data_IF_508195910552
#
_entry.id   IF_508195910552
#
_cell.length_a   1.000
_cell.length_b   1.000
_cell.length_c   1.000
_cell.angle_alpha   90.00
_cell.angle_beta   90.00
_cell.angle_gamma   90.00
#
_symmetry.space_group_name_H-M   'P 1'
#
loop_
_entity.id
_entity.type
_entity.pdbx_description
1 polymer ?
#
# COMPACT_ATOMS: atom_id res chain seq x y z
N UNK A 1 -67.28 -44.17 -20.90
CA UNK A 1 -67.03 -43.19 -19.51
C UNK A 1 -66.00 -43.15 -19.88
N UNK A 2 -65.42 -42.01 -20.59
CA UNK A 2 -64.13 -41.34 -21.24
C UNK A 2 -63.67 -39.80 -20.46
N UNK A 3 -62.62 -39.96 -19.07
CA UNK A 3 -62.27 -38.86 -18.83
C UNK A 3 -60.97 -38.60 -18.98
N UNK A 4 -61.12 -36.95 -19.87
CA UNK A 4 -60.06 -36.62 -20.49
C UNK A 4 -59.55 -35.52 -19.39
N UNK A 5 -58.09 -36.05 -19.12
CA UNK A 5 -57.13 -35.09 -17.82
C UNK A 5 -56.67 -33.48 -19.04
N UNK A 6 -56.94 -32.81 -18.79
CA UNK A 6 -55.91 -31.44 -19.52
C UNK A 6 -55.41 -30.91 -18.67
N UNK A 7 -54.11 -31.20 -18.89
CA UNK A 7 -52.78 -30.38 -18.08
C UNK A 7 -52.69 -29.01 -18.75
N UNK A 8 -52.90 -27.90 -18.26
CA UNK A 8 -52.86 -26.17 -18.12
C UNK A 8 -51.47 -26.27 -17.76
N UNK A 9 -50.31 -26.38 -18.83
CA UNK A 9 -49.05 -25.85 -18.80
C UNK A 9 -49.10 -23.99 -18.43
N UNK A 10 -49.40 -23.40 -17.51
CA UNK A 10 -48.73 -22.38 -17.65
C UNK A 10 -47.55 -21.45 -17.58
N UNK A 11 -46.68 -21.50 -18.39
CA UNK A 11 -45.17 -20.74 -18.63
C UNK A 11 -45.38 -19.51 -18.28
N UNK A 12 -44.72 -18.88 -17.00
CA UNK A 12 -44.74 -17.45 -16.64
C UNK A 12 -43.06 -17.49 -16.66
N UNK A 13 -42.78 -16.67 -17.54
CA UNK A 13 -41.52 -16.17 -17.96
C UNK A 13 -41.15 -14.89 -16.91
N UNK A 14 -40.38 -15.19 -15.57
CA UNK A 14 -39.71 -14.56 -14.70
C UNK A 14 -38.90 -13.88 -15.00
N UNK A 15 -38.58 -12.74 -15.96
CA UNK A 15 -37.73 -12.15 -16.25
C UNK A 15 -36.97 -11.57 -14.32
N UNK A 16 -35.75 -12.15 -14.26
CA UNK A 16 -34.83 -12.03 -13.09
C UNK A 16 -34.69 -10.39 -13.28
N UNK A 17 -35.23 -9.53 -12.52
CA UNK A 17 -35.31 -8.16 -12.12
C UNK A 17 -34.20 -8.22 -11.30
N UNK A 18 -32.61 -8.06 -11.50
CA UNK A 18 -31.48 -8.09 -10.87
C UNK A 18 -31.34 -7.01 -10.24
N UNK A 19 -32.41 -6.58 -9.32
CA UNK A 19 -31.84 -5.20 -8.71
C UNK A 19 -31.76 -6.04 -7.12
N UNK A 20 -30.52 -5.86 -7.31
CA UNK A 20 -29.76 -5.73 -5.99
C UNK A 20 -30.92 -5.86 -4.54
N UNK A 21 -31.98 -6.14 -4.56
CA UNK A 21 -32.70 -5.32 -3.07
C UNK A 21 -32.44 -4.60 -1.43
N UNK A 22 -32.06 -3.59 -2.06
CA UNK A 22 -31.62 -2.62 -1.33
C UNK A 22 -32.31 -2.76 0.34
N UNK A 23 -32.69 -3.58 0.54
CA UNK A 23 -33.40 -3.95 1.65
C UNK A 23 -32.36 -4.85 2.51
N UNK A 24 -31.85 -5.63 1.47
CA UNK A 24 -30.45 -6.63 2.12
C UNK A 24 -29.26 -6.43 2.02
N UNK A 25 -29.06 -4.73 0.85
CA UNK A 25 -27.72 -4.87 1.23
C UNK A 25 -27.45 -3.58 2.51
N UNK A 26 -28.98 -3.08 2.59
CA UNK A 26 -28.80 -1.88 4.22
C UNK A 26 -28.81 -2.94 5.29
N UNK A 27 -29.10 -3.85 5.57
CA UNK A 27 -28.61 -5.38 6.74
C UNK A 27 -27.06 -5.97 6.57
N UNK A 28 -26.83 -5.74 5.18
CA UNK A 28 -25.44 -6.29 5.15
C UNK A 28 -24.92 -4.72 5.81
N UNK A 29 -24.56 -3.26 6.20
CA UNK A 29 -24.34 -2.88 6.34
C UNK A 29 -24.21 -2.62 7.84
N UNK A 30 -24.03 -3.56 8.50
CA UNK A 30 -23.26 -3.26 10.35
C UNK A 30 -22.90 -1.80 10.41
N UNK A 31 -22.95 -1.41 11.60
CA UNK A 31 -22.83 -0.16 12.17
C UNK A 31 -20.77 -0.27 11.76
N UNK A 32 -20.93 1.11 10.77
CA UNK A 32 -19.87 1.51 10.07
C UNK A 32 -18.75 1.72 10.55
N UNK A 33 -19.26 1.97 11.95
CA UNK A 33 -18.64 2.35 12.96
C UNK A 33 -17.98 2.21 14.20
N UNK A 34 -18.29 0.82 13.98
CA UNK A 34 -17.35 -0.31 15.29
C UNK A 34 -15.68 0.39 15.13
N UNK A 35 -15.26 0.47 16.13
CA UNK A 35 -13.57 0.87 15.89
C UNK A 35 -12.91 -0.49 15.08
N UNK A 36 -12.03 -0.40 13.62
CA UNK A 36 -11.27 -1.64 14.22
C UNK A 36 -10.56 -1.90 14.95
N UNK A 37 -10.20 -2.88 15.06
CA UNK A 37 -9.29 -3.80 16.21
C UNK A 37 -8.70 -4.33 15.98
N UNK A 38 -7.06 -4.65 16.40
CA UNK A 38 -6.52 -5.77 15.96
C UNK A 38 -6.05 -5.78 14.15
N UNK A 39 -6.25 -6.84 14.06
CA UNK A 39 -5.73 -7.37 12.83
C UNK A 39 -6.55 -6.31 11.55
N UNK A 40 -7.74 -6.50 11.67
CA UNK A 40 -8.33 -5.59 10.43
C UNK A 40 -7.70 -3.94 10.36
N UNK A 41 -7.40 -3.05 12.08
CA UNK A 41 -7.04 -1.78 11.88
C UNK A 41 -5.53 -1.78 11.30
N UNK A 42 -4.33 -3.10 11.14
CA UNK A 42 -3.82 -3.40 10.87
C UNK A 42 -3.55 -3.54 9.10
N UNK A 43 -4.28 -4.72 8.73
CA UNK A 43 -4.60 -4.94 7.28
C UNK A 43 -4.96 -3.29 6.72
N UNK A 44 -5.76 -2.31 7.57
CA UNK A 44 -5.71 -1.22 6.52
C UNK A 44 -4.71 0.16 6.32
N UNK A 45 -3.90 -0.37 7.19
CA UNK A 45 -2.85 0.05 7.98
C UNK A 45 -1.41 -0.01 6.33
N UNK A 46 -1.76 -1.48 6.31
CA UNK A 46 -0.43 -2.11 5.30
C UNK A 46 -1.21 -1.73 3.84
N UNK A 47 -2.82 -1.47 3.52
CA UNK A 47 -3.32 -0.51 2.32
C UNK A 47 -3.22 0.55 1.87
N UNK A 48 -3.38 1.25 3.47
CA UNK A 48 -2.89 3.14 3.27
C UNK A 48 -1.62 3.01 3.10
N UNK A 49 -0.46 2.05 3.65
CA UNK A 49 0.87 2.19 3.87
C UNK A 49 1.42 1.96 2.15
N UNK A 50 1.22 0.86 1.81
CA UNK A 50 0.95 0.48 0.30
C UNK A 50 0.77 1.83 -0.98
N UNK A 51 -0.57 2.49 -0.66
CA UNK A 51 -1.24 3.35 -1.76
C UNK A 51 0.09 4.87 -1.78
N UNK A 52 0.38 5.18 -0.12
CA UNK A 52 0.99 5.95 0.19
C UNK A 52 2.47 6.05 -0.70
N UNK A 53 3.36 4.62 -0.14
CA UNK A 53 4.37 4.26 -1.09
C UNK A 53 4.34 4.20 -2.30
N UNK A 54 3.46 3.04 -3.02
CA UNK A 54 2.92 3.50 -4.94
C UNK A 54 2.81 4.82 -5.12
N UNK A 55 1.78 5.48 -4.71
CA UNK A 55 2.17 7.00 -5.10
C UNK A 55 3.11 7.98 -5.26
N UNK A 56 3.64 7.82 -3.80
CA UNK A 56 4.70 8.81 -4.04
C UNK A 56 6.25 8.43 -4.17
N UNK A 57 6.72 6.96 -4.69
CA UNK A 57 7.36 6.85 -5.59
C UNK A 57 7.46 6.21 -6.72
N UNK A 58 6.47 6.92 -7.12
CA UNK A 58 5.91 6.48 -8.65
C UNK A 58 6.96 6.94 -9.83
N UNK A 59 7.80 8.42 -9.60
CA UNK A 59 8.58 8.62 -10.21
C UNK A 59 9.89 7.83 -10.25
N UNK A 60 10.10 7.38 -8.90
CA UNK A 60 11.14 6.22 -9.42
C UNK A 60 11.12 5.29 -9.56
N UNK A 61 9.60 4.27 -9.44
CA UNK A 61 9.36 3.10 -9.94
C UNK A 61 9.40 2.84 -11.80
N UNK A 62 8.49 4.57 -12.10
CA UNK A 62 8.50 4.62 -13.50
C UNK A 62 10.00 4.64 -14.26
N UNK A 63 11.25 5.45 -13.70
CA UNK A 63 12.70 5.43 -14.17
C UNK A 63 13.37 3.75 -13.91
N UNK A 64 12.45 2.78 -12.68
CA UNK A 64 13.18 1.83 -12.79
C UNK A 64 12.04 0.07 -13.84
N UNK A 65 11.56 1.11 -15.10
CA UNK A 65 11.16 0.18 -16.11
C UNK A 65 12.09 0.04 -17.45
N UNK A 66 12.80 0.90 -17.30
CA UNK A 66 13.99 1.28 -18.29
C UNK A 66 15.70 0.48 -18.01
N UNK A 67 15.59 -0.09 -16.51
CA UNK A 67 16.70 -0.60 -16.09
C UNK A 67 16.82 -1.98 -16.23
N UNK A 68 18.54 -1.82 -17.36
CA UNK A 68 18.86 -2.72 -18.08
C UNK A 68 19.17 -4.39 -17.45
N UNK A 69 19.53 -4.11 -15.85
CA UNK A 69 19.25 -5.44 -15.15
C UNK A 69 17.71 -5.48 -14.37
N UNK A 70 16.67 -5.97 -15.51
CA UNK A 70 15.68 -5.64 -15.61
C UNK A 70 14.84 -6.59 -14.31
N UNK A 71 15.39 -7.83 -14.26
CA UNK A 71 14.55 -8.37 -13.57
C UNK A 71 14.93 -8.70 -12.13
N UNK A 72 16.14 -8.21 -11.54
CA UNK A 72 17.01 -8.41 -10.17
C UNK A 72 16.58 -7.02 -9.60
N UNK A 73 16.54 -5.75 -10.22
CA UNK A 73 16.36 -4.53 -10.64
C UNK A 73 14.27 -4.58 -9.75
N UNK A 74 13.90 -5.27 -10.71
CA UNK A 74 12.29 -5.15 -10.46
C UNK A 74 11.83 -6.18 -9.01
N UNK A 75 12.71 -7.45 -9.24
CA UNK A 75 12.16 -7.94 -7.82
C UNK A 75 12.70 -7.48 -6.21
N UNK A 76 13.68 -6.43 -6.65
CA UNK A 76 14.51 -5.44 -5.64
C UNK A 76 13.14 -4.57 -5.02
N UNK A 77 12.63 -3.83 -5.60
CA UNK A 77 12.30 -3.05 -6.14
C UNK A 77 10.71 -3.16 -5.36
N UNK A 78 10.37 -4.64 -5.74
CA UNK A 78 8.71 -4.87 -5.43
C UNK A 78 9.08 -5.51 -3.98
N UNK A 79 10.13 -5.81 -3.31
CA UNK A 79 10.22 -6.25 -1.89
C UNK A 79 10.13 -5.25 -1.21
N UNK A 80 10.80 -4.00 -1.42
CA UNK A 80 10.82 -2.82 -0.83
C UNK A 80 9.30 -2.45 -0.60
N UNK A 81 8.92 -2.49 -1.60
CA UNK A 81 7.96 -1.54 -1.69
C UNK A 81 6.85 -2.45 -0.61
N UNK A 82 7.04 -3.60 -0.63
CA UNK A 82 5.67 -4.49 0.34
C UNK A 82 6.59 -4.65 1.29
N UNK A 83 8.14 -4.21 1.75
CA UNK A 83 8.33 -4.20 3.06
C UNK A 83 7.76 -2.56 3.85
N UNK A 84 7.80 -1.72 3.19
CA UNK A 84 7.26 -0.55 3.35
C UNK A 84 6.34 -0.27 3.68
N UNK A 85 5.13 -1.18 2.64
CA UNK A 85 3.93 -0.82 3.57
C UNK A 85 3.58 -1.69 4.40
N UNK A 86 4.23 -3.10 4.60
CA UNK A 86 4.31 -3.46 6.11
C UNK A 86 4.34 -2.96 7.13
N UNK A 87 5.84 -1.97 7.11
CA UNK A 87 6.45 -1.72 8.16
C UNK A 87 5.50 0.24 8.43
N UNK A 88 5.37 0.48 7.48
CA UNK A 88 4.14 1.76 7.82
C UNK A 88 3.02 1.23 8.52
N UNK A 89 2.38 -0.05 7.54
CA UNK A 89 1.21 -0.73 8.53
C UNK A 89 0.66 -0.81 9.89
N UNK A 90 2.54 -1.50 10.20
CA UNK A 90 2.63 -1.57 11.49
C UNK A 90 2.96 -0.61 12.58
N UNK A 91 3.54 0.22 11.86
CA UNK A 91 3.93 1.87 12.67
C UNK A 91 2.43 2.29 13.18
N UNK A 92 1.25 2.58 11.83
CA UNK A 92 0.26 3.01 12.37
C UNK A 92 -1.04 2.30 13.08
N UNK A 93 -0.99 1.02 13.56
CA UNK A 93 -1.59 -0.23 13.67
C UNK A 93 -0.87 0.15 15.48
N UNK A 94 -0.41 1.13 15.60
CA UNK A 94 0.23 0.89 17.39
C UNK A 94 1.11 -0.06 17.45
N UNK A 95 1.33 -0.77 17.00
CA UNK A 95 1.95 -2.09 17.03
C UNK A 95 3.98 -2.09 17.65
N UNK A 96 4.25 -0.46 17.51
CA UNK A 96 5.12 0.18 17.56
C UNK A 96 5.39 1.36 18.82
N UNK A 97 6.13 1.63 19.12
CA UNK A 97 6.47 2.96 20.12
C UNK A 97 6.57 3.70 19.28
N UNK A 98 6.64 4.41 17.46
CA UNK A 98 7.25 4.84 16.61
C UNK A 98 5.70 5.68 16.31
N UNK A 99 5.49 6.47 16.51
CA UNK A 99 4.01 7.74 15.63
C UNK A 99 4.71 8.10 14.19
N UNK A 100 3.82 7.87 12.81
CA UNK A 100 3.80 8.44 12.24
C UNK A 100 3.20 9.49 11.82
N UNK A 101 4.53 10.17 11.20
CA UNK A 101 4.01 11.95 11.10
C UNK A 101 2.72 12.27 10.36
N UNK A 102 2.66 13.03 10.82
CA UNK A 102 1.16 13.44 10.12
C UNK A 102 1.20 13.88 9.06
N UNK A 103 0.33 14.39 8.23
CA UNK A 103 0.18 14.26 6.56
C UNK A 103 0.18 15.97 6.56
N UNK A 104 1.09 16.89 6.33
CA UNK A 104 1.33 18.31 5.97
C UNK A 104 1.63 18.26 5.04
N UNK A 105 1.93 19.26 3.78
CA UNK A 105 2.29 19.13 2.43
C UNK A 105 3.84 19.50 2.97
N UNK A 106 4.60 20.31 3.38
CA UNK A 106 5.91 20.18 3.60
C UNK A 106 6.39 18.19 4.17
N UNK A 107 5.99 17.99 4.57
CA UNK A 107 5.88 16.39 5.14
C UNK A 107 6.02 15.80 4.07
N UNK A 108 4.69 15.73 3.17
CA UNK A 108 4.48 15.10 2.14
C UNK A 108 5.61 15.30 0.72
N UNK A 109 6.00 16.50 0.68
CA UNK A 109 7.26 16.23 -0.04
C UNK A 109 8.55 15.56 0.72
N UNK A 110 8.85 15.68 1.80
CA UNK A 110 10.27 14.82 2.70
C UNK A 110 9.27 13.52 2.44
N UNK A 111 8.04 12.91 2.71
CA UNK A 111 7.87 11.49 2.33
C UNK A 111 8.13 10.75 0.93
N UNK A 112 7.31 12.11 -0.81
CA UNK A 112 8.05 11.33 -1.33
C UNK A 112 9.48 11.64 -2.02
N UNK A 113 10.56 12.31 -1.46
CA UNK A 113 11.90 11.90 -1.64
C UNK A 113 12.50 11.24 -0.85
N UNK A 114 12.10 10.78 0.59
CA UNK A 114 12.02 9.50 0.91
C UNK A 114 11.94 8.19 0.48
N UNK A 115 10.47 7.92 -0.09
CA UNK A 115 9.90 7.26 -0.68
C UNK A 115 10.89 6.62 -1.93
N UNK A 116 10.84 7.86 -2.67
CA UNK A 116 11.99 7.63 -4.15
C UNK A 116 13.20 7.11 -3.88
N UNK A 117 13.90 7.90 -3.13
CA UNK A 117 15.11 7.06 -2.69
C UNK A 117 15.03 5.87 -2.33
N UNK A 118 14.58 5.72 -1.09
CA UNK A 118 14.32 4.02 -0.38
C UNK A 118 14.21 3.04 -1.87
N UNK A 119 13.36 3.27 -2.48
CA UNK A 119 12.77 2.50 -3.88
C UNK A 119 13.62 2.41 -4.56
N UNK A 120 14.54 3.37 -5.17
CA UNK A 120 16.08 3.56 -6.23
C UNK A 120 17.37 2.84 -5.17
N UNK A 121 17.38 3.33 -4.01
CA UNK A 121 18.70 2.28 -3.37
C UNK A 121 18.43 1.35 -3.10
N UNK A 122 17.06 0.56 -2.85
CA UNK A 122 17.11 -0.67 -2.48
C UNK A 122 16.96 -1.65 -3.93
N UNK A 123 16.53 -1.44 -5.17
CA UNK A 123 16.63 -1.37 -5.96
C UNK A 123 17.83 -1.86 -6.57
N UNK A 124 18.45 -0.88 -6.81
CA UNK A 124 20.05 -0.65 -7.73
C UNK A 124 21.36 -1.74 -6.38
N UNK A 125 20.72 -1.49 -5.38
CA UNK A 125 21.48 -1.82 -4.23
C UNK A 125 21.57 -3.46 -3.76
N UNK A 126 20.14 -4.03 -4.10
CA UNK A 126 19.30 -5.27 -4.17
C UNK A 126 19.88 -5.85 -5.39
N UNK A 127 19.75 -5.49 -6.45
CA UNK A 127 20.49 -5.88 -8.12
C UNK A 127 22.21 -5.79 -7.89
N UNK A 128 22.60 -5.06 -7.59
CA UNK A 128 24.15 -5.05 -7.08
C UNK A 128 24.49 -6.40 -6.54
N UNK A 129 24.15 -6.68 -5.50
CA UNK A 129 24.57 -7.49 -4.60
C UNK A 129 23.60 -8.79 -5.15
N UNK A 130 22.34 -9.07 -5.84
CA UNK A 130 22.32 -10.23 -6.50
C UNK A 130 23.57 -10.56 -7.79
N UNK A 131 23.85 -9.70 -8.34
CA UNK A 131 25.16 -9.96 -9.92
C UNK A 131 26.19 -10.11 -9.34
N UNK A 132 26.49 -9.99 -8.15
CA UNK A 132 28.07 -9.85 -7.70
C UNK A 132 27.80 -10.79 -6.38
N UNK A 133 27.06 -11.48 -6.32
CA UNK A 133 26.63 -12.74 -5.36
C UNK A 133 26.27 -13.72 -5.55
N UNK A 134 25.52 -13.90 -6.90
CA UNK A 134 24.75 -14.67 -7.42
C UNK A 134 22.92 -15.31 -6.25
N UNK A 135 23.12 -14.39 -5.10
CA UNK A 135 21.98 -14.26 -4.27
C UNK A 135 20.75 -13.36 -4.29
N UNK A 136 19.75 -14.24 -4.49
CA UNK A 136 18.61 -13.33 -4.40
C UNK A 136 17.91 -13.18 -2.83
N UNK A 137 18.38 -14.12 -2.20
CA UNK A 137 18.09 -13.82 -0.70
C UNK A 137 19.15 -13.10 -0.35
N UNK A 138 20.03 -12.90 -0.68
CA UNK A 138 21.00 -11.15 -0.25
C UNK A 138 20.54 -9.97 -0.81
N UNK A 139 19.96 -9.94 -1.84
CA UNK A 139 19.25 -8.98 -2.70
C UNK A 139 18.06 -8.69 -2.08
N UNK A 140 17.39 -9.39 -1.52
CA UNK A 140 15.49 -9.32 -0.53
C UNK A 140 16.03 -8.98 0.80
N UNK A 141 17.34 -8.86 1.42
CA UNK A 141 17.83 -8.81 3.11
C UNK A 141 17.95 -7.36 2.87
N UNK A 142 18.60 -7.24 1.50
CA UNK A 142 19.34 -5.97 1.04
C UNK A 142 18.02 -4.61 1.50
N UNK A 143 17.42 -5.16 0.70
CA UNK A 143 15.87 -4.22 -0.01
C UNK A 143 15.32 -4.20 1.41
N UNK A 144 14.86 -5.05 2.00
CA UNK A 144 14.03 -5.36 3.69
C UNK A 144 14.70 -4.50 4.32
N UNK A 145 16.01 -4.11 4.85
CA UNK A 145 17.43 -3.56 5.83
C UNK A 145 16.85 -2.36 4.79
N UNK A 146 16.59 -1.77 3.80
CA UNK A 146 16.78 -0.04 3.30
C UNK A 146 15.50 -0.09 3.52
N UNK A 147 14.63 -0.22 3.43
CA UNK A 147 13.18 -0.15 3.53
C UNK A 147 12.41 0.11 4.68
N UNK A 148 12.87 -0.91 6.02
CA UNK A 148 12.38 -1.02 7.20
C UNK A 148 13.19 -0.02 7.80
N UNK A 149 14.35 -0.11 7.35
CA UNK A 149 15.49 1.44 8.01
C UNK A 149 15.10 2.92 7.81
N UNK A 150 14.59 3.09 6.80
CA UNK A 150 14.14 4.38 5.94
C UNK A 150 12.56 4.70 6.55
N UNK A 151 11.57 3.68 6.93
CA UNK A 151 10.61 3.73 7.63
C UNK A 151 10.94 4.01 9.27
N UNK A 152 11.79 3.65 9.49
CA UNK A 152 11.89 3.60 11.36
C UNK A 152 13.03 5.05 11.28
N UNK A 153 13.50 5.24 10.43
CA UNK A 153 14.38 6.85 10.17
C UNK A 153 13.55 8.38 10.25
N UNK A 154 12.32 7.85 9.51
CA UNK A 154 11.60 8.74 8.61
C UNK A 154 10.61 9.76 10.14
N UNK A 155 10.42 9.43 11.33
CA UNK A 155 9.42 10.10 12.22
C UNK A 155 10.84 11.37 13.03
N UNK A 156 12.28 10.72 12.70
CA UNK A 156 13.19 11.76 13.62
C UNK A 156 13.18 12.65 11.42
N UNK A 157 13.59 11.86 10.78
CA UNK A 157 13.66 12.95 9.48
C UNK A 157 12.60 14.27 9.66
N UNK A 158 10.90 13.61 9.59
CA UNK A 158 9.82 14.37 9.68
C UNK A 158 10.37 15.26 10.52
N UNK A 159 10.54 15.15 11.96
CA UNK A 159 10.73 16.19 13.27
C UNK A 159 11.25 17.32 12.74
N UNK A 160 12.84 17.03 12.45
CA UNK A 160 13.93 18.26 11.73
C UNK A 160 12.84 18.69 11.08
N UNK A 161 12.24 18.02 9.71
CA UNK A 161 11.65 19.03 8.81
C UNK A 161 10.39 19.92 8.92
N UNK A 162 9.85 19.51 10.09
CA UNK A 162 9.05 20.36 10.72
C UNK A 162 9.44 21.26 11.24
N UNK A 163 10.96 21.43 12.32
CA UNK A 163 11.54 22.73 13.02
C UNK A 163 12.21 23.63 11.87
N UNK A 164 12.27 23.50 10.37
CA UNK A 164 12.71 24.23 9.66
C UNK A 164 11.80 25.36 9.48
N UNK A 165 12.13 26.61 9.63
CA UNK A 165 11.16 27.86 9.49
C UNK A 165 10.55 27.69 7.88
N UNK A 166 9.31 27.90 7.47
CA UNK A 166 8.66 27.60 6.35
C UNK A 166 9.80 28.34 4.80
N UNK A 167 9.79 27.78 3.84
CA UNK A 167 10.76 28.10 2.89
C UNK A 167 9.83 29.82 2.24
N UNK A 168 8.62 29.80 2.66
CA UNK A 168 7.91 31.33 1.99
C UNK A 168 8.78 32.55 2.94
N UNK A 169 9.39 32.33 4.30
CA UNK A 169 9.81 33.27 5.03
C UNK A 169 11.65 33.45 4.72
N UNK A 170 12.06 32.70 3.75
CA UNK A 170 13.91 32.69 3.57
C UNK A 170 13.92 34.34 3.06
N UNK A 171 12.93 34.90 2.31
CA UNK A 171 13.13 36.05 2.07
C UNK A 171 12.74 37.49 2.61
N UNK A 172 12.89 37.24 4.05
CA UNK A 172 12.67 38.17 4.86
C UNK A 172 13.82 38.30 5.28
#
# INVERSE_FOLDING_TARGET
MTTSISCRCESAAVSPNRGSDHTTERRKAGPRNTEKVGAERWIEGVFFGCAEVAVLALPALLSLLDASANAAVKFAAIVALVTAAVAIGTVRAGWTSLAWPPMTARLLVARAISHNLTVLIAAYGGAAIALFTGSTLGSAAFAVAVAGGSVWAFPRIAARVAALPPWWEWGR
#
